data_IF_184237650235
#
_entry.id   IF_184237650235
#
_cell.length_a   1.000
_cell.length_b   1.000
_cell.length_c   1.000
_cell.angle_alpha   90.00
_cell.angle_beta   90.00
_cell.angle_gamma   90.00
#
_symmetry.space_group_name_H-M   'P 1'
#
loop_
_entity.id
_entity.type
_entity.pdbx_description
1 polymer ?
#
# COMPACT_ATOMS: atom_id res chain seq x y z
N UNK A 1 9.62 9.52 -17.39
CA UNK A 1 9.01 8.57 -16.90
C UNK A 1 10.33 7.90 -16.38
N UNK A 2 10.30 6.80 -15.10
CA UNK A 2 10.93 6.56 -13.91
C UNK A 2 11.94 5.90 -14.20
N UNK A 3 11.87 5.06 -16.00
CA UNK A 3 13.20 4.50 -16.32
C UNK A 3 13.87 5.26 -17.01
N UNK A 4 14.25 6.83 -17.32
CA UNK A 4 14.90 7.97 -17.75
C UNK A 4 16.57 8.07 -16.99
N UNK A 5 16.32 7.81 -16.03
CA UNK A 5 17.66 7.85 -15.41
C UNK A 5 18.46 6.22 -15.79
N UNK A 6 19.73 6.64 -16.66
CA UNK A 6 20.65 5.28 -16.58
C UNK A 6 20.79 4.44 -15.62
N UNK A 7 21.32 5.09 -14.03
CA UNK A 7 21.38 4.61 -13.13
C UNK A 7 20.55 4.00 -12.62
N UNK A 8 19.27 3.98 -12.86
CA UNK A 8 18.10 2.83 -12.43
C UNK A 8 17.79 1.86 -13.28
N UNK A 9 18.15 1.68 -14.52
CA UNK A 9 18.17 0.72 -15.76
C UNK A 9 17.86 -0.76 -15.03
N UNK A 10 18.32 -0.83 -13.65
CA UNK A 10 18.52 -2.24 -13.10
C UNK A 10 17.05 -2.61 -12.21
N UNK A 11 16.19 -1.45 -12.18
CA UNK A 11 14.69 -1.33 -10.93
C UNK A 11 13.93 -1.31 -12.50
N UNK A 12 12.69 -2.61 -11.99
CA UNK A 12 11.66 -2.81 -12.56
C UNK A 12 10.56 -1.98 -11.81
N UNK A 13 10.09 -1.19 -12.34
CA UNK A 13 8.82 -0.29 -12.34
C UNK A 13 7.15 -0.87 -12.38
N UNK A 14 6.70 -1.20 -10.62
CA UNK A 14 5.44 -1.59 -11.26
C UNK A 14 4.58 -0.88 -10.44
N UNK A 15 3.70 -0.33 -11.03
CA UNK A 15 2.49 1.11 -11.25
C UNK A 15 1.43 0.20 -11.25
N UNK A 16 0.65 -0.04 -10.51
CA UNK A 16 -0.75 -0.81 -10.34
C UNK A 16 -1.99 -0.19 -10.36
N UNK A 17 -2.68 -0.25 -10.65
CA UNK A 17 -3.70 0.88 -10.86
C UNK A 17 -5.48 -0.25 -10.21
N UNK A 18 -5.64 0.43 -8.60
CA UNK A 18 -6.66 0.42 -8.25
C UNK A 18 -7.74 -0.13 -8.64
N UNK A 19 -8.91 -0.87 -8.19
CA UNK A 19 -9.94 -1.35 -8.73
C UNK A 19 -10.97 -0.03 -8.17
N UNK A 20 -11.76 -0.29 -8.75
CA UNK A 20 -13.34 0.67 -8.71
C UNK A 20 -13.47 0.35 -7.69
N UNK A 21 -14.17 1.61 -6.27
CA UNK A 21 -14.78 1.53 -5.30
C UNK A 21 -15.75 2.59 -5.18
N UNK A 22 -16.44 2.06 -4.28
CA UNK A 22 -17.73 3.59 -4.02
C UNK A 22 -17.19 3.84 -2.68
N UNK A 23 -16.42 5.78 -2.39
CA UNK A 23 -16.02 6.38 -1.63
C UNK A 23 -16.95 7.05 -0.66
N UNK A 24 -17.05 6.56 0.78
CA UNK A 24 -18.67 6.86 1.60
C UNK A 24 -17.76 8.62 2.13
N UNK A 25 -16.61 8.71 1.83
CA UNK A 25 -16.71 10.07 2.29
C UNK A 25 -16.88 10.85 1.08
N UNK A 26 -16.86 10.68 0.20
CA UNK A 26 -16.83 11.43 -1.24
C UNK A 26 -18.33 10.56 -2.08
N UNK A 27 -19.91 10.83 -0.75
CA UNK A 27 -21.06 10.40 -1.19
C UNK A 27 -21.31 9.46 -2.09
N UNK A 28 -20.15 8.36 -1.65
CA UNK A 28 -20.68 7.59 -2.32
C UNK A 28 -20.03 6.69 -3.66
N UNK A 29 -19.48 8.11 -4.58
CA UNK A 29 -19.08 8.04 -5.99
C UNK A 29 -18.34 6.67 -6.17
N UNK A 30 -18.55 6.53 -7.22
CA UNK A 30 -17.44 5.56 -7.80
C UNK A 30 -15.99 6.03 -8.09
N UNK A 31 -14.87 5.55 -7.75
CA UNK A 31 -13.58 6.04 -8.34
C UNK A 31 -12.39 4.98 -8.39
N UNK A 32 -11.28 4.72 -8.83
CA UNK A 32 -10.02 4.06 -8.70
C UNK A 32 -9.77 4.55 -7.17
N UNK A 33 -9.59 3.41 -6.33
CA UNK A 33 -9.90 3.43 -4.71
C UNK A 33 -9.12 2.12 -4.22
N UNK A 34 -7.66 2.16 -3.52
CA UNK A 34 -7.83 1.09 -2.90
C UNK A 34 -8.16 0.56 -1.82
N UNK A 35 -9.25 1.30 -0.96
CA UNK A 35 -9.89 0.96 0.37
C UNK A 35 -11.09 2.04 0.94
N UNK A 36 -12.55 2.07 0.87
CA UNK A 36 -13.32 2.73 1.26
C UNK A 36 -12.77 4.26 2.36
N UNK A 37 -12.86 5.45 1.90
CA UNK A 37 -12.76 6.11 3.22
C UNK A 37 -14.04 6.57 3.42
N UNK A 38 -14.45 6.43 4.59
CA UNK A 38 -15.43 7.01 5.66
C UNK A 38 -15.49 8.61 6.00
N UNK A 39 -14.53 9.04 5.94
CA UNK A 39 -14.03 10.32 6.60
C UNK A 39 -12.78 10.35 5.80
N UNK A 40 -12.34 12.08 5.66
CA UNK A 40 -11.37 12.70 5.07
C UNK A 40 -10.47 13.29 6.51
N UNK A 41 -10.66 12.86 7.73
CA UNK A 41 -10.11 12.89 8.88
C UNK A 41 -9.46 11.97 9.48
N UNK A 42 -8.23 11.74 9.90
CA UNK A 42 -7.16 10.12 9.85
C UNK A 42 -6.60 10.47 10.93
N UNK A 43 -7.24 11.04 12.28
CA UNK A 43 -7.05 10.62 13.30
C UNK A 43 -7.22 9.65 13.90
N UNK A 44 -7.17 9.07 15.18
CA UNK A 44 -6.92 7.94 15.87
C UNK A 44 -8.56 7.54 16.24
N UNK A 45 -9.53 8.41 16.60
CA UNK A 45 -11.07 8.09 16.21
C UNK A 45 -11.70 7.70 15.38
N UNK A 46 -11.14 8.10 14.48
CA UNK A 46 -11.90 7.66 13.13
C UNK A 46 -11.96 6.04 13.06
N UNK A 47 -13.40 5.87 12.37
CA UNK A 47 -14.07 4.43 12.12
C UNK A 47 -12.97 4.38 10.61
N UNK A 48 -12.36 3.52 10.10
CA UNK A 48 -11.50 3.11 9.15
C UNK A 48 -11.96 1.72 8.45
N UNK A 49 -11.93 1.57 6.98
CA UNK A 49 -12.32 0.39 6.40
C UNK A 49 -11.20 -0.52 6.37
N UNK A 50 -10.68 -1.99 7.70
CA UNK A 50 -9.41 -2.24 7.79
C UNK A 50 -10.06 -3.43 7.16
N UNK A 51 -11.45 -4.05 6.52
CA UNK A 51 -11.62 -5.30 5.62
C UNK A 51 -10.86 -4.81 4.40
N UNK A 52 -11.38 -3.83 3.95
CA UNK A 52 -10.95 -3.47 2.49
C UNK A 52 -9.61 -3.23 2.25
N UNK A 53 -8.71 -2.52 3.86
CA UNK A 53 -7.16 -2.18 3.44
C UNK A 53 -6.57 -3.77 3.94
N UNK A 54 -7.36 -4.66 4.57
CA UNK A 54 -6.65 -5.92 4.32
C UNK A 54 -6.32 -6.84 3.56
N UNK A 55 -7.92 -6.42 2.23
CA UNK A 55 -8.06 -6.77 0.90
C UNK A 55 -6.86 -6.44 0.36
N UNK A 56 -6.60 -5.05 0.32
CA UNK A 56 -5.18 -5.12 -0.56
C UNK A 56 -4.28 -4.90 -0.62
N UNK A 57 -3.99 -5.19 0.90
CA UNK A 57 -2.82 -5.66 1.61
C UNK A 57 -2.22 -7.00 0.63
N UNK A 58 -3.73 -7.96 0.28
CA UNK A 58 -3.04 -9.28 0.29
C UNK A 58 -3.20 -9.01 -1.24
N UNK A 59 -3.81 -8.00 -1.92
CA UNK A 59 -2.85 -7.86 -3.49
C UNK A 59 -2.26 -7.45 -3.58
N UNK A 60 -1.64 -6.55 -2.67
CA UNK A 60 -0.23 -6.15 -2.88
C UNK A 60 0.93 -7.44 -2.57
N UNK A 61 0.73 -7.98 -1.76
CA UNK A 61 1.34 -9.46 -1.07
C UNK A 61 1.70 -10.43 -2.35
N UNK A 62 0.29 -10.73 -3.20
CA UNK A 62 0.47 -11.73 -4.29
C UNK A 62 1.25 -10.67 -5.06
N UNK A 63 1.44 -9.58 -5.73
CA UNK A 63 2.34 -8.84 -6.24
C UNK A 63 3.44 -8.93 -6.47
N UNK A 64 3.76 -8.67 -4.59
CA UNK A 64 5.66 -8.81 -4.24
C UNK A 64 5.92 -10.40 -4.30
N UNK A 65 4.85 -11.54 -4.09
CA UNK A 65 4.97 -13.01 -4.24
C UNK A 65 5.40 -13.67 -5.27
N UNK A 66 4.66 -12.86 -6.51
CA UNK A 66 5.07 -12.89 -7.71
C UNK A 66 6.35 -12.73 -8.41
N UNK A 67 7.16 -11.45 -7.83
CA UNK A 67 8.18 -10.60 -8.07
C UNK A 67 9.00 -11.43 -7.06
N UNK A 68 8.74 -11.99 -6.37
CA UNK A 68 9.83 -12.92 -5.25
C UNK A 68 10.11 -14.64 -6.31
N UNK A 69 8.85 -14.82 -6.62
CA UNK A 69 8.92 -16.20 -7.30
C UNK A 69 9.48 -15.92 -9.03
N UNK A 70 9.86 -14.67 -9.61
CA UNK A 70 10.48 -14.19 -10.13
C UNK A 70 11.75 -14.73 -10.05
N UNK A 71 12.39 -14.64 -9.07
CA UNK A 71 13.92 -14.35 -8.34
C UNK A 71 14.22 -13.21 -7.88
N UNK A 72 13.19 -12.19 -7.77
CA UNK A 72 13.93 -10.73 -6.94
C UNK A 72 13.78 -11.36 -5.63
N UNK A 73 15.05 -11.11 -4.89
CA UNK A 73 15.34 -11.37 -3.68
C UNK A 73 14.28 -10.08 -2.97
N UNK A 74 13.39 -10.55 -1.87
CA UNK A 74 12.70 -9.46 -0.80
C UNK A 74 13.60 -8.06 -0.42
N UNK A 75 14.33 -8.30 0.23
CA UNK A 75 15.57 -7.20 0.42
C UNK A 75 15.75 -6.23 -0.71
N UNK A 76 15.18 -6.81 -2.01
CA UNK A 76 15.70 -5.66 -3.01
C UNK A 76 14.54 -5.10 -3.40
N UNK A 77 13.06 -5.39 -2.96
CA UNK A 77 11.71 -4.99 -3.58
C UNK A 77 11.54 -3.97 -2.25
N UNK A 78 10.94 -2.45 -2.88
CA UNK A 78 10.64 -1.58 -2.16
C UNK A 78 9.22 -1.46 -2.61
N UNK A 79 8.25 -0.81 -1.55
CA UNK A 79 6.98 -0.36 -1.59
C UNK A 79 6.98 1.11 -1.11
N UNK A 80 6.48 1.93 -2.53
CA UNK A 80 5.85 3.06 -1.47
C UNK A 80 4.40 3.16 -2.61
N UNK A 81 3.88 4.68 -2.32
CA UNK A 81 2.63 5.04 -2.71
C UNK A 81 2.75 6.46 -1.86
N UNK A 82 1.72 7.37 -2.67
CA UNK A 82 1.36 8.31 -2.42
C UNK A 82 -0.45 8.81 -1.86
N UNK A 83 -0.41 9.37 -0.56
CA UNK A 83 -1.37 9.21 0.47
C UNK A 83 -2.53 7.77 0.61
N UNK A 84 -3.69 7.81 0.14
CA UNK A 84 -3.98 6.38 0.48
C UNK A 84 -3.20 5.59 -0.11
N UNK A 85 -2.28 5.35 -1.19
CA UNK A 85 -1.38 4.24 -1.48
C UNK A 85 -0.42 4.51 -0.56
N UNK A 86 0.05 5.33 0.14
CA UNK A 86 1.21 5.48 1.13
C UNK A 86 0.83 4.91 2.43
N UNK A 87 -0.93 4.90 2.78
CA UNK A 87 -1.34 4.14 3.71
C UNK A 87 -1.40 2.83 3.54
N UNK A 88 -1.30 2.21 2.65
CA UNK A 88 -0.87 0.34 1.95
C UNK A 88 0.20 0.49 2.04
N UNK A 89 0.92 1.46 1.63
CA UNK A 89 2.74 1.01 1.39
C UNK A 89 3.31 0.83 3.20
N UNK A 90 3.11 1.21 3.94
CA UNK A 90 3.19 1.28 5.35
C UNK A 90 2.40 0.11 5.77
N UNK A 91 1.50 -0.13 5.66
CA UNK A 91 0.76 -1.21 6.08
C UNK A 91 1.28 -2.41 5.72
N UNK A 92 1.03 -2.48 4.27
CA UNK A 92 1.56 -4.08 3.73
C UNK A 92 3.56 -4.38 4.11
N UNK A 93 4.33 -3.52 4.12
CA UNK A 93 5.59 -2.90 4.41
C UNK A 93 5.64 -3.19 5.68
N UNK A 94 5.25 -3.07 6.46
CA UNK A 94 5.66 -3.21 7.96
C UNK A 94 4.82 -4.36 8.62
N UNK A 95 3.67 -4.94 7.84
CA UNK A 95 3.15 -6.26 8.06
C UNK A 95 3.58 -7.35 7.69
N UNK A 96 4.64 -7.21 6.44
CA UNK A 96 4.94 -8.25 5.43
C UNK A 96 5.42 -9.50 6.35
N UNK A 97 5.43 -10.39 5.94
CA UNK A 97 5.88 -11.60 6.36
C UNK A 97 7.31 -11.77 5.96
N UNK A 98 7.80 -11.10 5.11
CA UNK A 98 9.32 -10.70 4.61
C UNK A 98 9.84 -9.46 4.41
N UNK A 99 11.03 -9.58 5.10
CA UNK A 99 11.88 -8.19 5.00
C UNK A 99 12.31 -7.49 3.80
N UNK A 100 11.14 -7.09 3.44
CA UNK A 100 11.54 -6.07 2.57
C UNK A 100 12.74 -4.53 2.23
N UNK A 101 13.05 -4.64 1.33
CA UNK A 101 14.37 -3.20 1.40
C UNK A 101 14.11 -1.90 2.09
N UNK A 102 12.72 -1.53 1.79
CA UNK A 102 12.01 -0.47 2.46
C UNK A 102 11.07 -0.14 2.20
N UNK A 103 10.28 0.84 2.63
CA UNK A 103 9.11 1.50 2.84
C UNK A 103 9.51 3.31 1.89
N UNK A 104 8.50 3.32 1.17
CA UNK A 104 8.14 5.09 1.31
C UNK A 104 7.22 5.64 0.66
N UNK A 105 6.40 6.57 1.56
CA UNK A 105 5.42 6.97 2.09
C UNK A 105 5.18 8.55 1.65
N UNK A 106 4.48 8.99 1.00
CA UNK A 106 4.14 10.33 0.44
C UNK A 106 3.08 10.93 0.63
N UNK A 107 3.02 12.14 1.69
CA UNK A 107 1.98 12.31 2.44
C UNK A 107 0.49 11.32 2.51
N UNK A 108 0.71 10.23 3.46
CA UNK A 108 0.59 9.14 4.03
C UNK A 108 -0.05 9.43 5.24
N UNK A 109 -0.95 8.01 5.67
CA UNK A 109 -0.97 8.32 7.62
C UNK A 109 -0.96 6.56 7.58
N UNK A 110 -0.77 6.38 8.75
CA UNK A 110 -0.64 5.33 9.89
C UNK A 110 -2.09 4.50 9.89
N UNK A 111 -2.76 3.83 9.05
CA UNK A 111 -4.53 3.08 8.88
C UNK A 111 -4.10 2.06 10.26
N UNK A 112 -4.85 1.74 10.63
CA UNK A 112 -5.26 0.51 11.63
C UNK A 112 -4.30 0.70 12.56
N UNK A 113 -4.30 2.00 13.49
CA UNK A 113 -3.41 2.50 14.09
C UNK A 113 -3.29 1.71 15.38
N UNK A 114 -4.80 1.57 15.92
CA UNK A 114 -4.57 0.48 17.38
C UNK A 114 -4.65 -0.66 17.28
N UNK A 115 -4.38 -1.48 16.11
CA UNK A 115 -3.85 -2.45 15.73
C UNK A 115 -2.12 -2.94 15.35
N UNK A 116 -2.16 -1.60 15.00
CA UNK A 116 -0.52 -1.91 13.92
C UNK A 116 0.34 -2.32 14.83
N UNK A 117 0.76 -1.98 16.09
CA UNK A 117 1.94 -2.49 16.91
C UNK A 117 1.49 -4.09 16.73
N UNK A 118 0.46 -4.82 17.12
CA UNK A 118 0.54 -5.81 16.91
C UNK A 118 0.09 -6.98 15.64
N UNK A 119 0.56 -6.12 14.44
CA UNK A 119 0.64 -6.80 13.44
C UNK A 119 2.08 -6.59 12.44
N UNK A 120 2.84 -5.98 13.59
CA UNK A 120 4.04 -5.85 13.25
C UNK A 120 5.30 -7.33 12.63
N UNK A 121 5.49 -7.82 11.69
CA UNK A 121 6.49 -8.62 11.48
C UNK A 121 7.66 -8.55 12.68
#
# INVERSE_FOLDING_TARGET
MLNRDPSLNHVKWILPHSPQKQITANMGMSMPAWFDIYFFNFDKETKEDEKGMLSSVQSLNDLISAEVEAGIEPDRIVIGGFSQGGALSLLTGLTSGRKLAGVVVLSGWLPIHKKFKSMLS
#
